data_IF_784959944613
#
_entry.id   IF_784959944613
#
_cell.length_a   1.000
_cell.length_b   1.000
_cell.length_c   1.000
_cell.angle_alpha   90.00
_cell.angle_beta   90.00
_cell.angle_gamma   90.00
#
_symmetry.space_group_name_H-M   'P 1'
#
loop_
_entity.id
_entity.type
_entity.pdbx_description
1 polymer ?
#
# COMPACT_ATOMS: atom_id res chain seq x y z
N UNK A 1 -52.06 19.10 -53.15
CA UNK A 1 -50.84 17.69 -52.80
C UNK A 1 -50.83 18.10 -51.37
N UNK A 2 -51.17 17.46 -50.15
CA UNK A 2 -51.05 15.87 -49.84
C UNK A 2 -49.71 15.14 -49.60
N UNK A 3 -49.07 14.82 -49.07
CA UNK A 3 -49.63 14.54 -47.94
C UNK A 3 -48.25 14.77 -46.59
N UNK A 4 -48.00 14.49 -45.50
CA UNK A 4 -48.83 15.12 -44.15
C UNK A 4 -48.71 14.02 -42.91
N UNK A 5 -48.75 15.06 -41.87
CA UNK A 5 -48.17 15.15 -40.72
C UNK A 5 -49.67 13.84 -40.03
N UNK A 6 -49.46 13.36 -38.76
CA UNK A 6 -50.67 13.23 -38.04
C UNK A 6 -50.04 12.51 -36.69
N UNK A 7 -50.33 13.33 -35.74
CA UNK A 7 -50.18 13.19 -34.21
C UNK A 7 -51.27 12.54 -33.72
N UNK A 8 -50.81 11.48 -32.92
CA UNK A 8 -51.71 10.96 -32.11
C UNK A 8 -51.12 10.76 -30.24
N UNK A 9 -52.00 10.76 -29.64
CA UNK A 9 -51.70 10.47 -28.39
C UNK A 9 -51.57 9.57 -27.18
N UNK A 10 -50.65 10.12 -26.10
CA UNK A 10 -50.34 9.16 -24.88
C UNK A 10 -51.16 7.45 -24.75
N UNK A 11 -50.91 6.87 -24.72
CA UNK A 11 -51.46 5.04 -23.89
C UNK A 11 -51.00 5.02 -22.84
N UNK A 12 -51.00 5.67 -21.03
CA UNK A 12 -50.22 5.06 -19.92
C UNK A 12 -50.24 3.42 -19.57
N UNK A 13 -49.26 2.47 -19.68
CA UNK A 13 -49.26 1.64 -19.31
C UNK A 13 -48.13 1.29 -18.58
N UNK A 14 -48.12 0.82 -17.05
CA UNK A 14 -47.06 0.16 -16.04
C UNK A 14 -46.79 -0.97 -16.35
N UNK A 15 -45.27 -1.01 -16.66
CA UNK A 15 -44.98 -2.66 -16.42
C UNK A 15 -44.26 -2.79 -15.33
N UNK A 16 -44.83 -3.52 -14.68
CA UNK A 16 -43.57 -3.59 -13.73
C UNK A 16 -42.03 -4.48 -13.92
N UNK A 17 -41.09 -4.46 -14.08
CA UNK A 17 -40.04 -5.32 -14.06
C UNK A 17 -39.18 -5.67 -12.78
N UNK A 18 -40.09 -6.53 -12.06
CA UNK A 18 -39.50 -7.36 -11.14
C UNK A 18 -38.13 -8.21 -11.68
N UNK A 19 -37.12 -8.02 -10.73
CA UNK A 19 -35.89 -8.38 -10.98
C UNK A 19 -35.87 -10.33 -10.48
N UNK A 20 -35.38 -11.03 -11.11
CA UNK A 20 -35.14 -12.79 -11.70
C UNK A 20 -34.52 -12.74 -9.92
N UNK A 21 -34.48 -13.53 -9.60
CA UNK A 21 -33.85 -14.02 -8.06
C UNK A 21 -32.85 -14.65 -8.65
N UNK A 22 -31.56 -14.52 -8.16
CA UNK A 22 -30.16 -15.73 -8.65
C UNK A 22 -30.14 -16.64 -7.94
N UNK A 23 -30.26 -17.81 -8.88
CA UNK A 23 -30.44 -18.80 -8.82
C UNK A 23 -29.06 -19.77 -8.27
N UNK A 24 -28.36 -19.98 -6.67
CA UNK A 24 -27.25 -20.35 -6.28
C UNK A 24 -27.04 -21.91 -6.51
N UNK A 25 -25.93 -22.45 -7.49
CA UNK A 25 -25.65 -23.49 -7.56
C UNK A 25 -26.10 -24.28 -6.48
N UNK A 26 -26.30 -25.45 -6.45
CA UNK A 26 -26.28 -26.82 -4.71
C UNK A 26 -24.89 -27.16 -4.90
N UNK A 27 -23.59 -27.03 -4.30
CA UNK A 27 -22.60 -28.46 -4.19
C UNK A 27 -23.70 -29.69 -4.07
N UNK A 28 -23.43 -30.52 -4.57
CA UNK A 28 -23.77 -32.31 -3.99
C UNK A 28 -22.78 -32.75 -3.12
N UNK A 29 -23.32 -33.14 -2.14
CA UNK A 29 -22.41 -33.97 -1.16
C UNK A 29 -21.89 -35.08 -1.28
N UNK A 30 -21.10 -35.99 -1.27
CA UNK A 30 -20.91 -37.28 -1.41
C UNK A 30 -21.44 -38.11 -0.24
N UNK A 31 -22.40 -38.84 0.58
CA UNK A 31 -21.96 -40.03 1.32
C UNK A 31 -20.94 -40.51 1.27
N UNK A 32 -20.46 -41.45 2.29
CA UNK A 32 -18.95 -41.87 2.47
C UNK A 32 -19.80 -43.74 2.04
N UNK A 33 -19.24 -44.43 1.48
CA UNK A 33 -19.36 -46.11 1.83
C UNK A 33 -17.71 -46.14 1.81
N UNK A 34 -17.53 -47.38 2.46
CA UNK A 34 -16.39 -47.67 3.52
C UNK A 34 -15.74 -48.71 2.23
N UNK A 35 -14.07 -48.49 3.01
CA UNK A 35 -12.95 -49.77 2.64
C UNK A 35 -11.69 -49.52 2.49
N UNK A 36 -11.10 -50.22 3.87
CA UNK A 36 -9.60 -50.77 3.74
C UNK A 36 -8.63 -49.22 4.23
N UNK A 37 -8.38 -49.60 5.65
CA UNK A 37 -7.12 -48.91 6.05
C UNK A 37 -5.56 -49.01 5.25
N UNK A 38 -4.85 -48.43 5.23
CA UNK A 38 -3.22 -49.01 6.46
C UNK A 38 -3.14 -47.73 7.01
N UNK A 39 -2.56 -48.20 8.50
CA UNK A 39 -2.16 -47.60 9.70
C UNK A 39 -0.62 -46.47 8.98
N UNK A 40 0.01 -45.64 10.15
CA UNK A 40 0.87 -44.75 10.31
C UNK A 40 0.32 -43.26 9.58
N UNK A 41 0.39 -41.97 10.44
CA UNK A 41 0.76 -41.14 11.13
C UNK A 41 0.77 -40.67 12.19
N UNK A 42 1.43 -40.82 13.03
CA UNK A 42 1.04 -40.40 14.65
C UNK A 42 1.61 -38.79 14.63
N UNK A 43 -0.09 -38.40 15.39
CA UNK A 43 0.11 -36.74 15.42
C UNK A 43 1.57 -35.48 16.59
N UNK A 44 1.95 -34.58 16.09
CA UNK A 44 3.11 -34.27 16.45
C UNK A 44 3.01 -34.43 18.24
N UNK A 45 2.34 -34.20 18.92
CA UNK A 45 2.48 -33.85 20.29
C UNK A 45 2.89 -35.50 21.20
N UNK A 46 2.57 -36.67 20.47
CA UNK A 46 3.23 -37.98 20.70
C UNK A 46 4.53 -38.01 20.86
N UNK A 47 5.14 -37.50 20.13
CA UNK A 47 6.86 -38.05 19.68
C UNK A 47 7.96 -37.12 20.97
N UNK A 48 7.27 -36.36 21.56
CA UNK A 48 8.11 -35.41 22.74
C UNK A 48 8.46 -36.03 23.48
N UNK A 49 7.23 -36.57 24.13
CA UNK A 49 7.20 -37.24 25.66
C UNK A 49 8.41 -38.23 25.97
N UNK A 50 8.36 -38.86 24.64
CA UNK A 50 9.38 -40.28 24.72
C UNK A 50 10.89 -39.86 24.78
N UNK A 51 11.32 -38.59 24.75
CA UNK A 51 12.92 -38.58 25.26
C UNK A 51 13.57 -38.00 25.92
N UNK A 52 12.31 -37.75 27.36
CA UNK A 52 13.21 -37.27 28.52
C UNK A 52 13.86 -36.17 28.50
N UNK A 53 14.05 -34.78 27.76
CA UNK A 53 14.93 -33.91 27.91
C UNK A 53 13.70 -32.85 28.40
N UNK A 54 13.99 -31.91 29.33
CA UNK A 54 13.35 -30.98 29.96
C UNK A 54 13.61 -29.80 28.84
N UNK A 55 12.36 -29.40 28.40
CA UNK A 55 12.40 -27.95 27.30
C UNK A 55 12.37 -26.87 27.73
N UNK A 56 13.49 -25.96 27.43
CA UNK A 56 13.73 -24.86 28.25
C UNK A 56 12.28 -23.68 27.90
N UNK A 57 12.40 -22.79 29.61
CA UNK A 57 11.27 -22.55 29.35
C UNK A 57 11.13 -21.00 29.20
N UNK A 58 10.71 -20.67 28.09
CA UNK A 58 10.61 -20.03 26.72
C UNK A 58 9.42 -19.92 25.87
N UNK A 59 8.43 -20.64 26.09
CA UNK A 59 6.96 -20.39 25.49
C UNK A 59 5.67 -19.93 26.69
N UNK A 60 6.45 -19.02 27.69
CA UNK A 60 5.42 -18.76 28.08
C UNK A 60 4.19 -18.00 26.91
N UNK A 61 3.25 -18.44 26.32
CA UNK A 61 2.85 -17.61 25.51
C UNK A 61 1.46 -16.77 26.24
N UNK A 62 2.52 -15.01 26.07
CA UNK A 62 1.56 -14.07 26.60
C UNK A 62 -0.10 -14.43 25.72
N UNK A 63 -1.01 -14.53 26.71
CA UNK A 63 -2.29 -14.54 26.45
C UNK A 63 -2.58 -13.12 25.89
N UNK A 64 -2.17 -12.73 24.47
CA UNK A 64 -2.57 -11.67 23.93
C UNK A 64 -4.10 -11.51 23.98
N UNK A 65 -4.76 -10.87 24.39
CA UNK A 65 -6.48 -10.76 24.64
C UNK A 65 -6.32 -10.79 22.77
N UNK A 66 -7.23 -11.97 22.03
CA UNK A 66 -7.91 -11.90 20.92
C UNK A 66 -8.86 -10.61 20.81
N UNK A 67 -8.38 -9.92 19.59
CA UNK A 67 -8.80 -8.14 19.57
C UNK A 67 -9.80 -9.01 18.86
N UNK A 68 -11.17 -7.60 19.27
CA UNK A 68 -12.33 -7.70 19.21
C UNK A 68 -12.69 -7.42 17.73
N UNK A 69 -13.10 -7.81 16.89
CA UNK A 69 -13.33 -6.92 15.56
C UNK A 69 -14.86 -7.05 15.20
N UNK A 70 -15.03 -5.88 15.79
CA UNK A 70 -16.22 -5.00 15.71
C UNK A 70 -17.02 -4.71 13.86
N UNK A 71 -17.93 -3.86 13.76
CA UNK A 71 -18.39 -3.46 12.57
C UNK A 71 -17.63 -2.55 11.91
N UNK A 72 -16.99 -1.79 12.89
CA UNK A 72 -16.23 -0.24 12.95
C UNK A 72 -14.98 -0.62 12.09
N UNK A 73 -14.47 -1.66 12.71
CA UNK A 73 -12.81 -2.45 12.40
C UNK A 73 -13.15 -2.84 10.86
N UNK A 74 -14.25 -3.79 10.32
CA UNK A 74 -14.44 -4.42 9.57
C UNK A 74 -15.04 -2.88 8.08
N UNK A 75 -15.93 -2.07 8.61
CA UNK A 75 -16.02 -0.72 7.58
C UNK A 75 -14.75 -0.24 7.36
N UNK A 76 -13.79 0.25 8.30
CA UNK A 76 -12.60 0.27 8.38
C UNK A 76 -11.83 -0.11 7.00
N UNK A 77 -11.34 -1.01 7.27
CA UNK A 77 -10.86 -2.41 6.40
C UNK A 77 -11.21 -2.65 5.02
N UNK A 78 -12.40 -2.52 4.73
CA UNK A 78 -12.79 -2.14 3.83
C UNK A 78 -12.64 -1.05 2.58
N UNK A 79 -12.44 0.04 3.49
CA UNK A 79 -12.37 1.60 3.30
C UNK A 79 -11.11 1.56 2.44
N UNK A 80 -10.00 1.18 3.29
CA UNK A 80 -8.56 1.51 3.63
C UNK A 80 -8.30 0.31 2.01
N UNK A 81 -8.56 -0.80 1.63
CA UNK A 81 -8.40 -1.25 0.61
C UNK A 81 -9.16 -0.57 -0.15
N UNK A 82 -9.83 -0.52 -0.28
CA UNK A 82 -10.80 0.41 -1.41
C UNK A 82 -9.45 1.61 -1.87
N UNK A 83 -8.46 2.43 -0.91
CA UNK A 83 -8.03 3.45 -1.70
C UNK A 83 -6.34 3.12 -1.16
N UNK A 84 -6.13 1.96 -1.20
CA UNK A 84 -4.86 0.71 -1.07
C UNK A 84 -4.17 1.67 -0.09
N UNK A 85 -3.97 3.25 0.18
CA UNK A 85 -2.62 3.79 1.19
C UNK A 85 -3.66 5.06 0.98
N UNK A 86 -3.44 5.47 2.37
CA UNK A 86 -4.00 6.84 3.18
C UNK A 86 -2.78 7.51 4.03
N UNK A 87 -3.01 8.29 3.92
CA UNK A 87 -2.03 9.68 4.93
C UNK A 87 -2.85 9.28 6.22
N UNK A 88 -2.16 10.27 7.77
CA UNK A 88 -2.82 9.75 9.06
C UNK A 88 -3.52 10.68 9.13
N UNK A 89 -3.56 11.97 8.48
CA UNK A 89 -5.12 12.54 8.43
C UNK A 89 -6.33 12.03 8.11
N UNK A 90 -6.35 11.49 6.94
CA UNK A 90 -7.75 10.99 6.21
C UNK A 90 -7.79 9.43 6.70
N UNK A 91 -6.86 8.73 7.72
CA UNK A 91 -7.15 7.84 8.35
C UNK A 91 -7.55 8.18 10.15
N UNK A 92 -7.50 8.88 10.72
CA UNK A 92 -7.83 9.84 11.60
C UNK A 92 -9.44 9.91 11.26
N UNK A 93 -9.74 10.37 9.93
CA UNK A 93 -10.97 11.20 9.16
C UNK A 93 -12.19 9.66 9.07
N UNK A 94 -11.21 8.91 8.30
CA UNK A 94 -12.24 7.05 8.07
C UNK A 94 -12.60 6.76 9.86
N UNK A 95 -11.56 6.43 10.93
CA UNK A 95 -11.64 5.97 11.60
C UNK A 95 -12.92 6.65 12.30
N UNK A 96 -12.96 7.86 12.44
CA UNK A 96 -14.06 8.73 13.01
C UNK A 96 -15.38 8.87 12.10
N UNK A 97 -15.22 8.63 10.77
CA UNK A 97 -16.17 7.90 9.98
C UNK A 97 -17.19 6.82 10.27
N UNK A 98 -16.21 5.24 10.33
CA UNK A 98 -16.71 4.27 10.70
C UNK A 98 -17.43 4.41 12.23
N UNK A 99 -16.71 5.17 13.36
CA UNK A 99 -17.50 5.62 14.29
C UNK A 99 -19.06 5.55 14.09
N UNK A 100 -19.44 7.12 13.60
CA UNK A 100 -20.30 7.79 13.24
C UNK A 100 -21.27 7.26 12.52
N UNK A 101 -20.86 5.51 12.03
CA UNK A 101 -22.18 5.23 10.47
C UNK A 101 -22.26 4.28 11.71
N UNK A 102 -21.19 3.49 13.00
CA UNK A 102 -21.42 1.41 12.96
C UNK A 102 -21.95 2.41 14.46
N UNK A 103 -21.42 2.98 15.25
CA UNK A 103 -20.92 3.38 17.07
C UNK A 103 -20.77 4.52 17.17
N UNK A 104 -22.31 5.24 17.10
CA UNK A 104 -22.63 6.71 17.62
C UNK A 104 -22.21 7.43 18.88
N UNK A 105 -21.82 6.01 19.60
CA UNK A 105 -22.02 6.53 21.12
C UNK A 105 -20.59 5.77 21.91
N UNK A 106 -19.86 5.34 21.51
CA UNK A 106 -18.21 4.90 21.76
C UNK A 106 -17.16 5.84 22.01
N UNK A 107 -16.91 6.65 22.76
CA UNK A 107 -15.55 7.35 22.33
C UNK A 107 -14.92 6.66 21.07
N UNK A 108 -14.12 7.56 21.09
CA UNK A 108 -13.25 7.47 19.66
C UNK A 108 -11.76 6.75 20.14
N UNK A 109 -11.61 6.05 20.12
CA UNK A 109 -9.61 5.53 20.70
C UNK A 109 -9.02 5.87 20.18
N UNK A 110 -7.51 5.90 20.26
CA UNK A 110 -6.25 6.52 19.98
C UNK A 110 -6.07 5.78 18.63
N UNK A 111 -6.07 6.09 17.42
CA UNK A 111 -5.60 5.58 16.45
C UNK A 111 -4.65 4.24 16.61
N UNK A 112 -3.10 4.93 17.15
CA UNK A 112 -2.54 3.45 17.75
C UNK A 112 -2.99 1.97 17.91
N UNK A 113 -3.73 2.11 19.74
CA UNK A 113 -5.04 1.21 19.74
C UNK A 113 -5.41 0.04 19.00
N UNK A 114 -6.31 1.39 18.50
CA UNK A 114 -6.99 0.88 16.99
C UNK A 114 -6.44 0.30 16.15
N UNK A 115 -5.36 0.31 15.51
CA UNK A 115 -4.39 0.10 14.82
C UNK A 115 -3.94 -1.67 15.16
N UNK A 116 -3.48 -1.60 16.91
CA UNK A 116 -2.91 -3.16 17.34
C UNK A 116 -4.31 -3.80 17.41
N UNK A 117 -5.68 -3.35 17.97
CA UNK A 117 -6.47 -4.09 18.01
C UNK A 117 -6.86 -5.17 16.57
N UNK A 118 -6.92 -4.03 15.67
CA UNK A 118 -7.24 -5.01 14.41
C UNK A 118 -6.24 -5.77 13.78
N UNK A 119 -4.30 -5.44 14.17
CA UNK A 119 -3.66 -6.25 13.65
C UNK A 119 -3.68 -7.34 14.41
N UNK A 120 -3.93 -7.43 15.62
CA UNK A 120 -4.27 -8.33 16.62
C UNK A 120 -4.78 -9.51 15.71
N UNK A 121 -5.97 -9.38 15.23
CA UNK A 121 -6.83 -10.41 14.50
C UNK A 121 -6.51 -10.70 13.30
N UNK A 122 -5.63 -9.53 12.05
CA UNK A 122 -4.99 -10.16 10.80
C UNK A 122 -3.63 -10.72 10.90
N UNK A 123 -3.16 -10.65 12.33
CA UNK A 123 -1.62 -11.83 12.69
C UNK A 123 -2.08 -12.98 11.68
N UNK A 124 -3.42 -13.81 12.35
CA UNK A 124 -3.88 -15.03 11.52
C UNK A 124 -3.75 -15.16 9.98
N UNK A 125 -4.05 -14.21 9.61
CA UNK A 125 -4.01 -13.97 8.02
C UNK A 125 -2.89 -13.68 7.28
N UNK A 126 -1.50 -13.48 8.43
CA UNK A 126 -0.50 -13.08 7.99
C UNK A 126 -0.97 -11.82 7.14
N UNK A 127 -1.36 -10.48 7.42
CA UNK A 127 -1.64 -8.97 7.11
C UNK A 127 -1.00 -8.28 8.23
N UNK A 128 -1.24 -7.01 7.45
CA UNK A 128 -1.18 -6.05 9.09
C UNK A 128 -1.22 -4.87 8.34
N UNK A 129 -1.47 -3.75 8.69
CA UNK A 129 -2.03 -2.69 8.90
C UNK A 129 -0.66 -2.11 8.77
N UNK A 130 -0.05 -1.30 8.48
CA UNK A 130 1.95 -0.87 8.50
C UNK A 130 2.04 0.39 8.36
N UNK A 131 2.21 0.98 9.54
CA UNK A 131 2.80 2.62 9.16
C UNK A 131 4.10 2.72 8.53
N UNK A 132 4.22 3.82 7.17
CA UNK A 132 5.27 3.69 6.45
C UNK A 132 5.37 5.49 6.65
N UNK A 133 6.35 5.82 6.18
CA UNK A 133 6.88 7.67 6.05
C UNK A 133 6.95 7.43 4.32
N UNK A 134 6.52 8.85 3.38
CA UNK A 134 6.99 8.85 2.47
C UNK A 134 8.77 9.12 2.24
N UNK A 135 9.30 8.83 1.31
CA UNK A 135 10.81 9.65 1.46
C UNK A 135 10.90 10.79 0.65
N UNK A 136 10.13 11.44 0.18
CA UNK A 136 10.15 12.82 -0.50
C UNK A 136 9.78 13.99 0.91
N UNK A 137 8.70 13.53 1.26
CA UNK A 137 8.20 14.63 2.44
C UNK A 137 8.21 14.26 3.95
N UNK A 138 7.98 12.84 4.04
CA UNK A 138 8.11 12.50 5.39
C UNK A 138 6.32 12.30 5.83
N UNK A 139 5.92 12.21 4.97
CA UNK A 139 4.08 12.27 5.34
C UNK A 139 3.96 10.78 5.90
N UNK A 140 3.24 10.85 7.45
CA UNK A 140 3.04 9.17 8.08
C UNK A 140 1.96 8.34 7.14
N UNK A 141 1.92 7.67 5.92
CA UNK A 141 0.89 6.99 5.58
C UNK A 141 1.05 5.67 5.94
N UNK A 142 -0.38 5.00 5.69
CA UNK A 142 -0.12 3.66 5.96
C UNK A 142 -1.20 2.86 4.70
N UNK A 143 -0.97 1.19 4.88
CA UNK A 143 -1.81 0.92 4.14
C UNK A 143 -1.58 -0.97 4.22
N UNK A 144 -2.65 -1.61 3.77
CA UNK A 144 -3.10 -2.77 4.17
C UNK A 144 -1.69 -3.88 3.27
N UNK A 145 -0.70 -3.95 4.29
CA UNK A 145 0.60 -5.27 3.71
C UNK A 145 0.51 -6.62 4.02
N UNK A 146 0.51 -7.42 2.95
CA UNK A 146 1.04 -8.77 3.16
C UNK A 146 2.45 -9.15 3.95
N UNK A 147 2.59 -9.52 5.06
CA UNK A 147 3.76 -10.61 5.06
C UNK A 147 4.11 -11.93 4.78
N UNK A 148 3.58 -12.40 3.91
CA UNK A 148 4.47 -12.86 3.27
C UNK A 148 4.81 -12.84 1.92
N UNK A 149 6.19 -13.93 1.73
CA UNK A 149 7.21 -13.37 0.68
C UNK A 149 6.79 -12.68 -0.64
N UNK A 150 6.24 -13.27 -0.49
CA UNK A 150 5.10 -13.12 -2.43
C UNK A 150 4.03 -11.96 -2.72
N UNK A 151 4.94 -11.08 -2.16
CA UNK A 151 3.98 -9.80 -2.19
C UNK A 151 3.09 -9.15 -3.42
N UNK A 152 4.46 -9.45 -4.27
CA UNK A 152 4.06 -9.38 -6.15
C UNK A 152 2.56 -9.97 -6.23
N UNK A 153 2.30 -10.91 -5.68
CA UNK A 153 0.67 -11.54 -5.82
C UNK A 153 -0.67 -10.25 -5.96
N UNK A 154 -0.68 -9.70 -5.13
CA UNK A 154 -1.62 -8.45 -5.39
C UNK A 154 -1.52 -7.92 -6.61
N UNK A 155 -0.93 -7.43 -7.06
CA UNK A 155 -0.18 -6.44 -8.05
C UNK A 155 -0.77 -7.84 -9.63
N UNK A 156 -0.25 -8.94 -9.13
CA UNK A 156 -0.64 -10.30 -10.07
C UNK A 156 -1.88 -10.42 -10.13
N UNK A 157 -2.69 -10.03 -9.56
CA UNK A 157 -4.42 -9.78 -9.29
C UNK A 157 -5.05 -8.70 -10.32
N UNK A 158 -4.07 -7.71 -10.30
CA UNK A 158 -4.96 -6.51 -10.59
C UNK A 158 -4.53 -6.13 -12.39
N UNK A 159 -3.48 -6.80 -12.91
CA UNK A 159 -2.63 -6.42 -13.68
C UNK A 159 -2.39 -7.45 -14.72
N UNK A 160 -2.30 -7.03 -16.12
CA UNK A 160 -2.06 -8.74 -17.00
C UNK A 160 -0.51 -8.65 -16.86
N UNK A 161 -0.18 -10.20 -17.81
CA UNK A 161 1.41 -10.40 -17.59
C UNK A 161 2.16 -9.34 -18.43
N UNK A 162 1.74 -8.82 -19.58
CA UNK A 162 2.96 -7.93 -19.62
C UNK A 162 2.97 -6.38 -19.42
N UNK A 163 1.65 -5.95 -18.69
CA UNK A 163 1.30 -4.75 -17.37
C UNK A 163 2.36 -4.97 -16.31
N UNK A 164 2.79 -6.35 -15.88
CA UNK A 164 3.42 -6.72 -14.60
C UNK A 164 5.05 -6.81 -15.11
N UNK A 165 5.49 -6.93 -16.39
CA UNK A 165 6.43 -6.91 -16.95
C UNK A 165 6.87 -5.71 -17.21
N UNK A 166 6.12 -4.96 -17.58
CA UNK A 166 6.62 -3.40 -17.48
C UNK A 166 6.59 -3.01 -16.56
N UNK A 167 5.70 -3.24 -15.37
CA UNK A 167 6.43 -2.64 -13.84
C UNK A 167 7.65 -3.33 -13.66
N UNK A 168 7.97 -4.59 -13.58
CA UNK A 168 9.56 -5.10 -13.00
C UNK A 168 10.30 -4.28 -14.10
N UNK A 169 10.28 -3.92 -15.25
CA UNK A 169 11.65 -3.12 -16.28
C UNK A 169 11.23 -1.86 -15.71
N UNK A 170 10.30 -0.88 -15.12
CA UNK A 170 10.68 0.40 -14.66
C UNK A 170 11.04 0.35 -13.59
N UNK A 171 10.34 -0.92 -12.34
CA UNK A 171 10.99 -1.09 -11.25
C UNK A 171 12.91 -1.36 -11.16
N UNK A 172 13.66 -2.36 -12.31
CA UNK A 172 14.84 -2.44 -12.57
C UNK A 172 15.58 -0.98 -12.69
N UNK A 173 14.91 -0.08 -13.49
CA UNK A 173 15.97 1.40 -13.90
C UNK A 173 15.32 2.01 -12.65
N UNK A 174 14.36 2.25 -11.83
CA UNK A 174 14.20 3.04 -11.05
C UNK A 174 15.19 2.60 -9.24
N UNK A 175 15.74 1.09 -9.64
CA UNK A 175 16.56 0.64 -8.95
C UNK A 175 18.02 1.29 -9.30
N UNK A 176 18.58 0.82 -10.07
CA UNK A 176 19.63 1.09 -10.62
C UNK A 176 19.76 2.77 -10.61
N UNK A 177 18.71 3.65 -11.22
CA UNK A 177 19.23 4.82 -11.16
C UNK A 177 19.36 6.00 -9.50
N UNK A 178 20.85 6.70 -9.64
CA UNK A 178 21.13 7.01 -8.79
C UNK A 178 20.21 7.88 -7.61
N UNK A 179 18.98 8.31 -8.80
CA UNK A 179 18.30 9.74 -7.82
C UNK A 179 16.81 8.89 -7.62
N UNK A 180 16.94 7.62 -7.84
CA UNK A 180 15.27 6.96 -7.97
C UNK A 180 14.51 7.11 -8.86
N UNK A 181 14.50 7.74 -9.98
CA UNK A 181 13.61 7.93 -10.71
C UNK A 181 14.01 7.31 -12.31
N UNK A 182 12.82 7.36 -12.93
CA UNK A 182 13.29 6.44 -14.37
C UNK A 182 12.45 7.47 -15.28
N UNK A 183 13.43 7.90 -16.37
CA UNK A 183 12.58 8.70 -17.53
C UNK A 183 11.73 7.77 -18.14
N UNK A 184 10.35 8.47 -18.45
CA UNK A 184 9.38 7.81 -19.38
C UNK A 184 9.76 6.80 -20.63
N UNK A 185 11.05 7.60 -21.23
CA UNK A 185 11.42 7.92 -23.01
C UNK A 185 12.43 6.28 -22.54
N UNK A 186 13.02 5.89 -21.51
CA UNK A 186 13.93 4.95 -20.80
C UNK A 186 12.68 3.73 -21.02
N UNK A 187 11.73 3.79 -19.61
CA UNK A 187 10.90 2.84 -19.54
C UNK A 187 10.35 2.44 -21.14
N UNK A 188 10.13 3.68 -21.90
CA UNK A 188 9.18 2.59 -23.10
C UNK A 188 9.80 2.20 -23.88
N UNK A 189 10.92 2.43 -23.83
CA UNK A 189 12.09 1.46 -25.06
C UNK A 189 12.27 0.19 -24.17
N UNK A 190 11.73 0.00 -23.38
CA UNK A 190 12.08 -1.66 -22.52
C UNK A 190 10.49 -2.57 -23.39
N UNK A 191 9.91 -1.74 -23.84
CA UNK A 191 8.12 -1.93 -24.39
C UNK A 191 8.11 -3.56 -25.40
N UNK A 192 9.43 -3.41 -26.50
CA UNK A 192 9.69 -4.60 -27.04
C UNK A 192 10.27 -5.61 -26.88
N UNK A 193 10.71 -5.40 -25.65
CA UNK A 193 10.97 -6.53 -24.72
C UNK A 193 10.39 -7.55 -24.21
N UNK A 194 9.08 -6.98 -23.77
CA UNK A 194 8.04 -7.68 -22.72
C UNK A 194 7.79 -9.11 -22.96
N UNK A 195 7.56 -9.58 -21.39
CA UNK A 195 6.81 -11.05 -21.28
C UNK A 195 5.18 -10.74 -22.21
N UNK A 196 4.71 -11.97 -22.44
CA UNK A 196 3.18 -11.88 -22.54
C UNK A 196 2.79 -11.18 -23.58
N UNK A 197 2.02 -11.03 -24.03
CA UNK A 197 0.99 -9.89 -25.09
C UNK A 197 1.81 -8.77 -25.35
N UNK A 198 2.52 -8.88 -26.72
CA UNK A 198 2.77 -7.63 -27.61
C UNK A 198 2.13 -6.24 -27.25
N UNK A 199 2.50 -5.12 -26.59
CA UNK A 199 1.99 -4.01 -25.84
C UNK A 199 2.75 -2.98 -27.03
N UNK A 200 1.97 -2.03 -27.40
CA UNK A 200 2.65 -0.60 -28.42
C UNK A 200 2.96 0.39 -26.78
N UNK A 201 3.59 1.52 -27.37
CA UNK A 201 4.09 2.12 -26.59
C UNK A 201 3.13 3.41 -25.93
N UNK A 202 2.17 3.90 -26.49
CA UNK A 202 1.00 4.14 -26.45
C UNK A 202 0.53 3.75 -25.24
N UNK A 203 0.18 1.89 -25.20
CA UNK A 203 -0.51 0.98 -24.32
C UNK A 203 0.12 1.83 -23.23
N UNK A 204 1.67 1.19 -22.89
CA UNK A 204 2.43 1.31 -22.55
C UNK A 204 2.22 2.66 -21.18
N UNK A 205 2.47 3.81 -22.28
CA UNK A 205 2.24 4.70 -21.56
C UNK A 205 1.11 4.82 -20.27
N UNK A 206 -0.25 4.45 -21.01
CA UNK A 206 -1.64 4.15 -20.76
C UNK A 206 -1.23 3.42 -19.13
N UNK A 207 -0.43 2.28 -19.38
CA UNK A 207 -0.28 1.41 -18.11
C UNK A 207 0.78 2.25 -16.73
N UNK A 208 1.50 3.06 -17.10
CA UNK A 208 2.24 3.69 -16.33
C UNK A 208 1.17 5.11 -15.52
N UNK A 209 0.58 5.74 -15.93
CA UNK A 209 -0.60 6.28 -15.73
C UNK A 209 -1.75 5.26 -14.48
N UNK A 210 -1.63 4.04 -15.48
CA UNK A 210 -2.72 3.20 -14.47
C UNK A 210 -2.24 2.55 -13.35
N UNK A 211 -0.51 3.05 -12.99
CA UNK A 211 0.14 2.50 -11.82
C UNK A 211 0.13 3.54 -11.01
N UNK A 212 0.54 4.82 -11.95
CA UNK A 212 0.35 6.25 -10.96
C UNK A 212 -1.07 6.21 -10.02
N UNK A 213 -2.44 5.94 -10.87
CA UNK A 213 -3.43 5.90 -10.96
C UNK A 213 -3.76 5.38 -9.14
N UNK A 214 -3.34 4.05 -9.35
CA UNK A 214 -3.48 3.24 -8.07
C UNK A 214 -2.09 2.91 -7.22
N UNK A 215 -1.08 4.24 -6.94
CA UNK A 215 -0.20 4.30 -5.97
C UNK A 215 0.55 3.11 -6.17
N UNK A 216 1.23 2.58 -6.86
CA UNK A 216 2.33 1.95 -7.18
C UNK A 216 3.31 2.88 -7.77
N UNK A 217 3.06 3.69 -8.44
CA UNK A 217 4.06 4.64 -9.14
C UNK A 217 3.77 6.29 -8.61
N UNK A 218 4.97 7.11 -8.50
CA UNK A 218 4.67 8.82 -8.70
C UNK A 218 5.18 9.21 -9.58
N UNK A 219 4.38 10.07 -10.76
CA UNK A 219 5.16 10.44 -11.59
C UNK A 219 5.76 12.05 -11.26
N UNK A 220 7.47 12.20 -11.15
CA UNK A 220 7.54 13.92 -11.58
C UNK A 220 8.00 14.21 -12.41
N UNK A 221 7.88 15.28 -13.25
CA UNK A 221 8.10 16.27 -14.53
C UNK A 221 8.64 15.05 -16.06
N UNK A 222 7.76 13.66 -15.59
CA UNK A 222 7.64 12.61 -16.87
C UNK A 222 8.91 11.65 -16.58
N UNK A 223 9.58 11.70 -15.09
CA UNK A 223 10.10 10.58 -14.81
C UNK A 223 9.23 10.07 -13.91
N UNK A 224 9.68 8.40 -13.57
CA UNK A 224 8.44 7.96 -12.32
C UNK A 224 9.86 7.32 -11.47
N UNK A 225 8.82 7.03 -10.05
CA UNK A 225 9.63 6.12 -8.81
C UNK A 225 8.94 5.91 -8.17
N UNK A 226 9.23 5.15 -7.29
CA UNK A 226 8.19 4.10 -6.24
C UNK A 226 7.18 4.72 -5.66
N UNK A 227 6.01 4.92 -5.48
CA UNK A 227 5.29 5.08 -4.71
C UNK A 227 5.68 4.61 -2.97
N UNK A 228 5.51 5.21 -2.33
CA UNK A 228 5.09 4.71 -0.66
C UNK A 228 4.79 3.58 -0.27
N UNK A 229 3.46 3.72 -0.79
CA UNK A 229 2.56 1.92 -0.79
C UNK A 229 3.37 0.91 -1.61
N UNK A 230 4.13 1.29 -2.53
CA UNK A 230 4.76 -0.17 -3.23
C UNK A 230 6.18 -0.42 -2.59
N UNK A 231 6.72 0.54 -2.05
CA UNK A 231 7.69 0.31 -0.78
C UNK A 231 7.29 -0.35 0.40
N UNK A 232 5.71 0.54 1.25
CA UNK A 232 5.17 -0.72 2.10
C UNK A 232 4.81 -1.92 1.37
N UNK A 233 4.52 -2.63 0.50
CA UNK A 233 4.10 -3.54 -0.02
C UNK A 233 4.99 -4.71 -0.58
N UNK A 234 6.16 -4.27 -1.03
CA UNK A 234 7.44 -4.92 -1.88
C UNK A 234 8.51 -4.89 -1.17
N UNK A 235 8.99 -4.10 -0.28
CA UNK A 235 10.63 -3.96 0.34
C UNK A 235 10.90 -5.03 0.17
N UNK A 236 10.27 -6.46 0.92
CA UNK A 236 10.87 -7.70 0.91
C UNK A 236 11.13 -8.04 -0.62
N UNK A 237 10.23 -8.41 -0.78
CA UNK A 237 10.43 -8.50 -2.49
C UNK A 237 11.59 -8.10 -3.37
N UNK A 238 11.72 -6.77 -3.41
CA UNK A 238 12.66 -6.05 -3.89
C UNK A 238 14.54 -6.30 -3.51
N UNK A 239 14.30 -6.23 -2.13
CA UNK A 239 15.66 -6.91 -1.45
C UNK A 239 16.08 -8.18 -2.17
N UNK A 240 14.89 -9.13 -2.03
CA UNK A 240 15.50 -10.46 -2.36
C UNK A 240 16.02 -10.79 -3.60
N UNK A 241 15.19 -9.95 -4.42
CA UNK A 241 15.34 -9.82 -6.17
C UNK A 241 16.59 -9.48 -6.39
N UNK A 242 16.95 -7.66 -5.56
CA UNK A 242 17.85 -7.11 -6.55
C UNK A 242 18.79 -6.96 -5.40
N UNK A 243 19.43 -7.83 -4.44
CA UNK A 243 20.36 -7.49 -3.32
C UNK A 243 21.39 -6.79 -3.77
N UNK A 244 21.78 -6.68 -5.39
CA UNK A 244 23.16 -6.20 -5.30
C UNK A 244 23.22 -4.32 -5.60
N UNK A 245 21.82 -4.32 -6.08
CA UNK A 245 21.47 -3.23 -6.81
C UNK A 245 20.74 -2.11 -5.58
N UNK A 246 19.96 -2.33 -4.04
CA UNK A 246 19.45 -1.88 -2.98
C UNK A 246 20.05 -1.16 -2.82
N UNK A 247 19.50 0.50 -2.47
CA UNK A 247 20.27 1.24 -1.99
C UNK A 247 19.49 0.87 -0.30
N UNK A 248 20.41 1.51 1.00
CA UNK A 248 19.86 1.28 2.68
C UNK A 248 20.07 2.68 2.75
N UNK A 249 19.19 3.02 3.61
CA UNK A 249 19.25 4.16 4.61
C UNK A 249 20.55 4.04 5.81
N UNK A 250 21.27 4.76 5.66
CA UNK A 250 22.65 4.76 6.77
C UNK A 250 21.57 4.80 8.95
N UNK A 251 20.53 5.86 7.82
CA UNK A 251 19.88 5.75 9.43
C UNK A 251 18.95 4.94 9.97
N UNK A 252 18.06 4.38 9.32
CA UNK A 252 16.97 3.40 9.42
C UNK A 252 17.11 2.20 8.81
N UNK A 253 17.76 1.68 8.31
CA UNK A 253 18.51 0.76 7.88
C UNK A 253 17.00 0.27 6.59
N UNK A 254 15.93 0.72 6.39
CA UNK A 254 14.90 1.27 5.75
C UNK A 254 15.68 0.82 3.56
N UNK A 255 14.82 0.25 2.67
CA UNK A 255 15.40 0.19 1.61
C UNK A 255 15.05 1.60 0.96
N UNK A 256 15.90 2.28 0.22
CA UNK A 256 15.90 3.84 -0.30
C UNK A 256 15.88 3.54 -1.33
N UNK A 257 14.73 4.17 -1.85
CA UNK A 257 15.02 4.45 -3.55
C UNK A 257 15.32 5.43 -3.77
N UNK A 258 15.17 7.40 -3.35
CA UNK A 258 15.63 8.49 -3.42
C UNK A 258 15.86 8.78 -2.34
N UNK A 259 17.11 9.74 -2.17
CA UNK A 259 17.28 10.34 -0.86
C UNK A 259 18.90 11.28 -1.24
N UNK A 260 19.49 11.28 -0.64
CA UNK A 260 20.77 12.31 -0.37
C UNK A 260 22.02 11.49 -0.20
N UNK A 261 22.93 11.37 -0.82
CA UNK A 261 24.09 11.05 -0.79
C UNK A 261 25.43 11.58 -0.21
N UNK A 262 26.36 11.25 0.40
CA UNK A 262 27.78 11.60 0.91
C UNK A 262 28.80 11.54 0.11
N UNK A 263 29.31 12.78 -0.77
CA UNK A 263 29.83 12.57 -1.76
C UNK A 263 31.50 11.60 -1.06
N UNK A 264 31.67 11.90 -0.03
CA UNK A 264 33.45 11.90 0.64
C UNK A 264 33.06 10.02 0.73
N UNK A 265 31.98 9.70 1.07
CA UNK A 265 32.10 8.31 1.20
C UNK A 265 30.72 7.34 0.79
N UNK A 266 30.21 7.85 0.08
CA UNK A 266 28.64 7.13 -0.77
C UNK A 266 27.94 6.43 0.00
N UNK A 267 27.31 6.78 1.26
CA UNK A 267 26.37 6.27 1.94
C UNK A 267 25.34 7.00 2.05
N UNK A 268 24.10 6.69 1.92
CA UNK A 268 22.82 7.35 1.81
C UNK A 268 21.69 7.55 2.79
N UNK A 269 21.11 8.00 2.62
CA UNK A 269 19.70 8.60 3.85
C UNK A 269 18.84 9.49 3.29
N UNK A 270 17.33 8.75 3.65
CA UNK A 270 16.39 9.20 3.06
C UNK A 270 16.14 10.63 3.40
N UNK A 271 15.53 11.35 2.53
CA UNK A 271 15.04 12.73 2.90
C UNK A 271 14.36 13.36 4.88
N UNK A 272 13.55 11.97 5.16
CA UNK A 272 12.88 12.28 6.35
C UNK A 272 14.27 12.22 7.25
N UNK A 273 14.83 11.51 7.19
CA UNK A 273 16.05 10.45 7.70
C UNK A 273 17.25 11.86 8.07
N UNK A 274 17.28 12.28 6.86
CA UNK A 274 18.65 13.61 7.02
C UNK A 274 17.83 15.06 7.82
N UNK A 275 16.60 15.49 7.75
CA UNK A 275 15.72 16.24 8.50
C UNK A 275 15.70 16.03 9.62
N UNK A 276 15.48 14.71 10.50
CA UNK A 276 15.55 14.17 11.51
C UNK A 276 17.25 14.17 12.22
N UNK A 277 17.77 13.53 11.29
CA UNK A 277 18.82 13.49 12.19
C UNK A 277 19.75 14.74 12.17
N UNK A 278 20.00 15.93 11.68
CA UNK A 278 20.51 16.88 11.35
C UNK A 278 19.59 18.19 11.92
N UNK A 279 18.44 17.70 12.55
CA UNK A 279 17.69 18.62 13.35
C UNK A 279 18.40 19.26 14.06
N UNK A 280 18.18 20.42 14.01
CA UNK A 280 19.04 22.06 15.14
C UNK A 280 20.22 21.71 15.07
N UNK A 281 21.08 21.43 14.17
CA UNK A 281 22.56 21.26 13.81
C UNK A 281 23.03 21.87 12.63
N UNK A 282 23.70 23.26 13.48
CA UNK A 282 24.39 24.22 12.83
C UNK A 282 25.54 24.17 11.73
N UNK A 283 26.42 22.90 12.09
CA UNK A 283 26.53 22.60 11.01
C UNK A 283 27.07 21.04 11.16
N UNK A 284 25.98 20.59 9.97
CA UNK A 284 25.90 18.95 9.22
C UNK A 284 26.86 18.34 8.78
N UNK A 285 27.49 17.14 9.71
CA UNK A 285 27.94 16.23 9.48
C UNK A 285 28.26 14.96 9.28
N UNK A 286 28.18 14.29 8.13
CA UNK A 286 28.23 12.92 7.61
C UNK A 286 28.28 11.79 8.93
N UNK A 287 27.35 11.02 9.00
CA UNK A 287 27.66 10.07 10.64
C UNK A 287 28.58 8.99 10.66
N UNK A 288 29.28 9.05 9.15
CA UNK A 288 29.92 7.65 8.59
C UNK A 288 31.84 8.64 8.66
N UNK A 289 31.78 9.34 7.89
CA UNK A 289 32.99 9.76 7.46
C UNK A 289 33.48 11.60 8.52
N UNK A 290 32.76 11.72 9.18
CA UNK A 290 32.40 13.22 9.55
C UNK A 290 32.83 14.28 8.98
N UNK A 291 32.21 14.13 7.48
CA UNK A 291 32.89 15.31 6.34
C UNK A 291 31.61 16.31 6.51
N UNK A 292 31.96 17.06 6.16
CA UNK A 292 30.27 18.22 5.72
C UNK A 292 29.46 17.51 4.68
N UNK A 293 27.99 17.82 5.22
CA UNK A 293 27.11 17.34 4.42
C UNK A 293 26.69 18.08 3.51
N UNK A 294 27.03 18.18 1.92
CA UNK A 294 27.15 18.80 0.90
C UNK A 294 25.43 19.37 0.55
N UNK A 295 24.66 18.70 1.00
CA UNK A 295 23.07 19.18 0.69
C UNK A 295 22.15 19.89 1.69
N UNK A 296 21.13 20.38 1.37
CA UNK A 296 20.65 21.31 1.74
C UNK A 296 20.18 20.34 2.83
N UNK A 297 19.38 20.43 3.99
CA UNK A 297 19.15 19.85 5.40
C UNK A 297 17.24 20.02 5.02
N UNK A 298 16.73 18.92 4.74
CA UNK A 298 14.97 19.44 4.50
C UNK A 298 13.72 19.87 5.97
N UNK A 299 13.48 20.09 6.26
CA UNK A 299 12.76 20.64 7.33
C UNK A 299 11.96 19.27 7.41
N UNK A 300 12.16 19.01 9.06
CA UNK A 300 11.10 17.90 9.20
C UNK A 300 9.47 18.12 9.40
N UNK A 301 9.13 17.13 9.02
CA UNK A 301 7.41 16.99 8.77
C UNK A 301 6.84 17.22 9.87
N UNK A 302 5.69 18.58 9.62
CA UNK A 302 5.23 19.21 10.47
C UNK A 302 3.44 18.92 10.35
N UNK A 303 2.80 17.74 10.66
CA UNK A 303 1.07 18.04 10.75
C UNK A 303 0.42 18.62 10.99
N UNK A 304 1.26 20.09 11.97
CA UNK A 304 0.07 21.44 12.45
C UNK A 304 0.25 22.27 11.65
N UNK A 305 1.54 22.56 10.81
CA UNK A 305 2.10 23.44 10.02
C UNK A 305 1.31 23.34 8.46
N UNK A 306 1.06 22.14 8.17
CA UNK A 306 -0.14 21.76 7.07
C UNK A 306 -1.10 21.93 7.45
N UNK A 307 -1.40 22.02 8.45
CA UNK A 307 -3.23 21.80 9.01
C UNK A 307 -3.37 23.56 8.35
N UNK A 308 -2.78 24.42 8.84
CA UNK A 308 -2.69 26.11 8.95
C UNK A 308 -2.37 26.13 7.50
N UNK A 309 -1.81 25.59 6.41
CA UNK A 309 -1.14 25.90 5.04
C UNK A 309 -2.36 25.29 4.63
N UNK A 310 -3.59 24.47 4.83
CA UNK A 310 -4.82 24.11 4.24
C UNK A 310 -5.80 24.86 4.25
N UNK A 311 -5.90 25.16 5.53
CA UNK A 311 -6.64 25.90 6.09
C UNK A 311 -7.10 27.90 5.30
N UNK A 312 -5.24 27.92 4.92
CA UNK A 312 -4.96 29.61 4.32
C UNK A 312 -5.21 29.47 2.72
N UNK A 313 -5.45 27.70 2.29
CA UNK A 313 -5.64 27.90 0.83
C UNK A 313 -7.16 27.45 0.56
N UNK A 314 -8.17 26.61 2.24
CA UNK A 314 -9.87 27.31 2.17
C UNK A 314 -10.27 28.44 1.69
N UNK A 315 -9.65 29.34 2.53
CA UNK A 315 -10.27 30.45 2.72
C UNK A 315 -9.95 31.27 1.61
N UNK A 316 -8.92 31.27 0.72
CA UNK A 316 -8.57 32.16 -0.40
C UNK A 316 -9.72 31.20 -1.91
N UNK A 317 -10.13 29.92 -1.50
CA UNK A 317 -11.00 29.63 -2.33
C UNK A 317 -12.57 29.85 -2.15
N UNK A 318 -13.13 30.36 -0.83
CA UNK A 318 -14.46 30.81 -0.53
C UNK A 318 -14.48 31.87 -0.89
N UNK A 319 -13.40 33.20 -0.94
CA UNK A 319 -13.47 34.25 -1.34
C UNK A 319 -14.03 34.39 -2.69
N UNK A 320 -13.23 33.80 -3.43
CA UNK A 320 -13.55 33.36 -4.90
C UNK A 320 -14.89 33.44 -6.00
N UNK A 321 -15.84 32.84 -4.93
CA UNK A 321 -17.21 32.77 -5.09
C UNK A 321 -18.51 33.30 -5.05
N UNK A 322 -17.85 34.92 -4.77
CA UNK A 322 -18.96 35.51 -5.11
C UNK A 322 -18.64 36.82 -5.30
N UNK A 323 -18.40 36.93 -7.18
CA UNK A 323 -18.71 38.08 -7.89
C UNK A 323 -18.99 36.80 -9.42
N UNK A 324 -20.67 37.09 -9.39
CA UNK A 324 -21.21 37.07 -10.79
C UNK A 324 -22.77 37.39 -10.52
#
# INVERSE_FOLDING_TARGET
MATGEQEVRHLMGGANLQEPPMVVPRLLSPRPEGGAEPAFLLTPPAVWAALGRRVPALMQGSTRRAGVMTDVHRRFLQLLMTHGVLEECDIKRLQRHCYKVHDRNAPVEKLEDFINNINSVLESLYIEIKKGVTEDDGRPIYALVNLATTSVSKMASDFAENELDLFRKALELIIDSESGFASSTNILNLVDQLKGKKMRKKEAEQVLQKFVQNKWLIEKEGEFTLHGRAILEMEQYIREVYPDAVKVCNICHGLLIQGQSCETCGIRMHLPCVAKYFQSNAEPRCPHCNDYWPHEIPEVFDPEKEREAGVSKSNKRSSRSRQH
#
